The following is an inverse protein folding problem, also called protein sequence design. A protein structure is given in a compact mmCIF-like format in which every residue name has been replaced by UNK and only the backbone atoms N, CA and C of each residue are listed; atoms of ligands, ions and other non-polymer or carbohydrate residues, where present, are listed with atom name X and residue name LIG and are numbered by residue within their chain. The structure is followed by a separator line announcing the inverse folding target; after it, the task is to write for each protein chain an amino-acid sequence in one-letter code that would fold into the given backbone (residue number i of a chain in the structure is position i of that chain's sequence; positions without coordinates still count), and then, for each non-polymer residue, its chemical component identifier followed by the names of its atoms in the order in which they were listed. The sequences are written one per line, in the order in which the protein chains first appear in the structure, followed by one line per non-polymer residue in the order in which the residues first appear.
data_IF_554900667781
#
_entry.id   IF_554900667781
#
_cell.length_a   1.000
_cell.length_b   1.000
_cell.length_c   1.000
_cell.angle_alpha   90.00
_cell.angle_beta   90.00
_cell.angle_gamma   90.00
#
_symmetry.space_group_name_H-M   'P 1'
#
loop_
_entity.id
_entity.type
_entity.pdbx_description
1 polymer ?
#
# COMPACT_ATOMS: atom_id res chain seq x y z
N UNK A 1 -81.19 17.06 45.29
CA UNK A 1 -81.27 15.43 45.28
C UNK A 1 -82.18 14.78 44.43
N UNK A 2 -81.55 14.27 43.48
CA UNK A 2 -80.50 13.23 43.32
C UNK A 2 -80.45 12.63 42.42
N UNK A 3 -78.99 12.01 41.98
CA UNK A 3 -78.33 11.61 40.76
C UNK A 3 -79.05 11.17 39.88
N UNK A 4 -78.82 11.94 38.59
CA UNK A 4 -79.14 10.65 37.50
C UNK A 4 -77.44 10.00 36.94
N UNK A 5 -77.09 9.31 36.59
CA UNK A 5 -76.40 8.23 35.68
C UNK A 5 -76.93 7.14 35.12
N UNK A 6 -77.08 7.39 33.71
CA UNK A 6 -77.11 6.76 32.67
C UNK A 6 -75.96 7.65 31.37
N UNK A 7 -74.85 6.54 31.26
CA UNK A 7 -74.27 5.44 30.89
C UNK A 7 -74.52 5.68 28.85
N UNK A 8 -73.10 5.85 28.45
CA UNK A 8 -73.10 5.41 27.15
C UNK A 8 -73.24 6.25 25.81
N UNK A 9 -72.56 6.51 24.55
CA UNK A 9 -71.34 6.17 24.16
C UNK A 9 -70.85 6.92 22.94
N UNK A 10 -69.76 6.30 22.54
CA UNK A 10 -69.31 6.64 21.15
C UNK A 10 -68.28 7.56 20.64
N UNK A 11 -67.13 7.03 19.81
CA UNK A 11 -66.40 7.42 18.94
C UNK A 11 -65.55 8.08 19.05
N UNK A 12 -64.42 7.40 19.56
CA UNK A 12 -62.87 8.05 19.15
C UNK A 12 -62.12 6.21 18.89
N UNK A 13 -62.63 4.96 18.60
CA UNK A 13 -61.84 4.93 17.76
C UNK A 13 -62.16 4.71 16.03
N UNK A 14 -60.76 4.50 15.78
CA UNK A 14 -60.53 4.54 14.29
C UNK A 14 -59.78 5.83 13.77
N UNK A 15 -58.48 5.99 14.54
CA UNK A 15 -57.59 7.04 14.17
C UNK A 15 -56.19 6.83 14.16
N UNK A 16 -55.73 5.54 14.98
CA UNK A 16 -54.72 4.44 15.88
C UNK A 16 -54.48 3.41 15.18
N UNK A 17 -54.83 3.09 13.86
CA UNK A 17 -54.50 1.49 13.46
C UNK A 17 -53.53 1.60 12.09
N UNK A 18 -53.91 2.56 11.69
CA UNK A 18 -52.80 2.83 10.62
C UNK A 18 -50.99 3.66 10.79
N UNK A 19 -50.86 3.69 12.18
CA UNK A 19 -49.56 4.63 12.59
C UNK A 19 -48.55 3.52 13.19
N UNK A 20 -49.22 1.95 13.69
CA UNK A 20 -48.60 0.86 13.76
C UNK A 20 -47.50 0.07 13.12
N UNK A 21 -47.90 -0.06 12.07
CA UNK A 21 -47.84 -0.63 10.86
C UNK A 21 -46.54 0.32 9.64
N UNK A 22 -46.77 1.49 9.92
CA UNK A 22 -46.33 2.76 9.03
C UNK A 22 -44.89 2.36 9.72
N UNK A 23 -44.40 2.34 11.17
CA UNK A 23 -43.77 2.70 11.95
C UNK A 23 -42.77 1.27 11.86
N UNK A 24 -43.47 -0.17 11.72
CA UNK A 24 -42.52 -1.26 11.44
C UNK A 24 -42.19 -1.28 10.16
N UNK A 25 -42.51 -1.12 8.82
CA UNK A 25 -42.57 -0.69 8.03
C UNK A 25 -41.03 -0.01 7.76
N UNK A 26 -41.08 1.36 8.32
CA UNK A 26 -39.66 2.17 8.69
C UNK A 26 -38.72 1.46 9.12
N UNK A 27 -38.78 0.85 10.21
CA UNK A 27 -37.59 -0.03 11.00
C UNK A 27 -37.13 -1.47 10.04
N UNK A 28 -37.53 -1.81 8.92
CA UNK A 28 -37.42 -2.77 8.53
C UNK A 28 -36.53 -2.28 7.22
N UNK A 29 -37.40 -1.41 6.84
CA UNK A 29 -36.32 -0.06 5.64
C UNK A 29 -34.95 -0.03 5.79
N UNK A 30 -34.83 0.78 7.07
CA UNK A 30 -33.94 0.87 7.87
C UNK A 30 -33.06 -0.12 8.31
N UNK A 31 -33.27 -0.88 8.64
CA UNK A 31 -32.65 -2.31 8.91
C UNK A 31 -31.59 -2.74 7.20
N UNK A 32 -32.85 -2.35 6.23
CA UNK A 32 -31.68 -2.90 4.96
C UNK A 32 -31.09 -1.23 4.60
N UNK A 33 -30.94 -0.70 5.35
CA UNK A 33 -29.81 0.71 5.06
C UNK A 33 -28.41 -0.64 5.09
N UNK A 34 -27.83 -1.06 4.16
CA UNK A 34 -26.78 -1.62 3.97
C UNK A 34 -25.61 -1.05 4.96
N UNK A 35 -25.08 -1.69 5.83
CA UNK A 35 -23.67 -2.15 6.29
C UNK A 35 -23.01 -1.71 5.29
N UNK A 36 -22.43 -0.05 5.70
CA UNK A 36 -21.19 -0.09 4.54
C UNK A 36 -20.31 -0.77 5.29
N UNK A 37 -20.47 -2.05 4.81
CA UNK A 37 -19.44 -3.04 5.36
C UNK A 37 -18.12 -2.11 5.07
N UNK A 38 -17.46 -1.66 5.42
CA UNK A 38 -15.72 -1.79 5.73
C UNK A 38 -15.27 -3.13 5.03
N UNK A 39 -15.14 -2.97 3.44
CA UNK A 39 -14.66 -3.82 2.90
C UNK A 39 -13.28 -3.58 3.37
N UNK A 40 -12.50 -4.97 3.81
CA UNK A 40 -11.31 -5.25 3.96
C UNK A 40 -11.00 -5.00 2.64
N UNK A 41 -10.54 -3.87 1.49
CA UNK A 41 -9.87 -4.06 0.53
C UNK A 41 -8.30 -4.46 1.13
N UNK A 42 -8.46 -5.67 0.97
CA UNK A 42 -6.56 -6.54 1.33
C UNK A 42 -6.55 -6.64 0.30
N UNK A 43 -5.52 -6.37 -0.51
CA UNK A 43 -5.86 -6.41 -2.32
C UNK A 43 -4.61 -8.11 -2.19
N UNK A 44 -4.75 -8.17 -3.59
CA UNK A 44 -4.04 -9.91 -3.29
C UNK A 44 -2.36 -9.62 -3.20
N UNK A 45 -1.80 -8.29 -3.60
CA UNK A 45 -0.20 -7.87 -3.34
C UNK A 45 -0.43 -7.89 -1.61
N UNK A 46 -1.11 -8.24 -1.03
CA UNK A 46 -0.95 -7.64 0.76
C UNK A 46 0.02 -8.82 0.74
N UNK A 47 1.14 -8.31 2.17
CA UNK A 47 2.18 -9.20 2.48
C UNK A 47 3.24 -8.53 1.49
N UNK A 48 4.43 -8.86 2.38
CA UNK A 48 5.69 -8.88 2.32
C UNK A 48 6.49 -9.81 1.15
N UNK A 49 7.14 -9.79 -0.16
CA UNK A 49 7.26 -10.28 -1.20
C UNK A 49 9.05 -9.83 -1.12
N UNK A 50 9.91 -10.53 -1.56
CA UNK A 50 11.11 -10.16 -1.78
C UNK A 50 11.88 -10.89 -2.71
N UNK A 51 12.92 -10.24 -3.32
CA UNK A 51 13.97 -11.03 -4.74
C UNK A 51 14.60 -11.68 -4.14
N UNK A 52 14.61 -12.58 -4.77
CA UNK A 52 16.53 -13.86 -4.38
C UNK A 52 17.82 -12.39 -4.56
N UNK A 53 18.43 -12.94 -4.20
CA UNK A 53 20.26 -11.94 -4.53
C UNK A 53 20.23 -12.32 -6.00
N UNK A 54 20.35 -10.96 -6.75
CA UNK A 54 20.80 -11.29 -8.10
C UNK A 54 21.96 -9.85 -8.22
N UNK A 55 22.69 -10.03 -9.53
CA UNK A 55 23.92 -9.18 -9.58
C UNK A 55 23.29 -8.27 -10.49
N UNK A 56 23.95 -7.11 -10.69
CA UNK A 56 23.91 -6.13 -11.67
C UNK A 56 24.97 -5.69 -12.59
N UNK A 57 25.16 -4.77 -13.26
CA UNK A 57 26.16 -4.65 -14.37
C UNK A 57 27.54 -4.62 -13.76
N UNK A 58 27.29 -4.17 -12.94
CA UNK A 58 28.70 -3.63 -12.15
C UNK A 58 29.02 -4.55 -10.88
N UNK A 59 28.63 -5.39 -10.43
CA UNK A 59 29.11 -6.65 -10.63
C UNK A 59 28.39 -6.12 -8.69
N UNK A 60 27.47 -5.30 -8.40
CA UNK A 60 26.90 -5.26 -6.97
C UNK A 60 25.96 -6.68 -6.79
N UNK A 61 25.64 -6.51 -5.51
CA UNK A 61 23.96 -7.88 -6.06
C UNK A 61 22.98 -7.02 -4.97
N UNK A 62 21.79 -7.14 -5.46
CA UNK A 62 20.87 -6.25 -4.97
C UNK A 62 19.44 -7.72 -4.74
N UNK A 63 19.35 -6.90 -3.31
CA UNK A 63 17.63 -7.53 -2.46
C UNK A 63 16.63 -6.18 -2.87
N UNK A 64 15.52 -6.42 -3.45
CA UNK A 64 14.46 -5.31 -3.38
C UNK A 64 13.45 -6.49 -2.07
N UNK A 65 12.43 -5.83 -1.28
CA UNK A 65 11.27 -6.26 -0.71
C UNK A 65 10.70 -5.05 -0.65
N UNK A 66 9.80 -4.99 -1.16
CA UNK A 66 8.16 -4.57 -1.25
C UNK A 66 7.20 -5.03 -0.03
N UNK A 67 6.84 -4.38 0.32
CA UNK A 67 6.06 -4.55 1.47
C UNK A 67 4.50 -3.79 1.09
N UNK A 68 3.47 -4.55 0.63
CA UNK A 68 1.74 -4.02 0.45
C UNK A 68 1.24 -3.47 1.75
N UNK A 69 1.10 -2.90 2.46
CA UNK A 69 0.11 -2.52 3.10
C UNK A 69 -1.17 -1.47 3.31
N UNK A 70 -2.27 -2.11 2.59
CA UNK A 70 -3.34 -1.25 2.62
C UNK A 70 -3.71 -0.85 1.37
N UNK A 71 -3.34 1.23 1.05
CA UNK A 71 -2.58 1.65 0.48
C UNK A 71 -1.26 2.25 0.34
N UNK A 72 -0.65 1.76 1.41
CA UNK A 72 1.04 1.92 1.21
C UNK A 72 1.76 1.04 0.66
N UNK A 73 2.93 1.60 0.17
CA UNK A 73 4.17 0.62 -0.45
C UNK A 73 5.22 0.78 0.55
N UNK A 74 5.86 -0.13 1.04
CA UNK A 74 7.45 0.37 1.58
C UNK A 74 8.04 -0.66 0.66
N UNK A 75 9.38 -0.10 0.52
CA UNK A 75 10.43 -0.69 -0.29
C UNK A 75 11.89 -0.74 0.99
N UNK A 76 12.32 -1.95 0.65
CA UNK A 76 13.92 -2.05 0.89
C UNK A 76 14.20 -2.62 -0.10
N UNK A 77 15.30 -1.58 -0.34
CA UNK A 77 16.55 -1.91 -1.41
C UNK A 77 17.63 -2.15 -0.82
N UNK A 78 18.41 -3.14 -0.82
CA UNK A 78 19.81 -3.23 -0.27
C UNK A 78 20.78 -3.60 -1.25
N UNK A 79 21.82 -2.85 -1.21
CA UNK A 79 23.32 -3.00 -2.16
C UNK A 79 24.04 -3.93 -1.28
N UNK A 80 24.73 -5.13 -2.01
CA UNK A 80 26.18 -5.12 -1.44
C UNK A 80 26.98 -5.32 -2.84
N UNK A 81 28.13 -4.63 -1.96
CA UNK A 81 28.81 -4.53 -2.81
C UNK A 81 30.19 -6.18 -3.89
N UNK A 82 29.44 -6.98 -3.09
CA UNK A 82 29.59 -8.53 -3.80
C UNK A 82 28.55 -9.14 -4.95
N UNK A 83 29.16 -10.39 -5.24
CA UNK A 83 27.68 -10.42 -6.53
C UNK A 83 26.65 -11.56 -5.33
N UNK A 84 26.92 -12.15 -4.59
CA UNK A 84 26.88 -13.15 -3.25
C UNK A 84 25.80 -12.77 -1.96
N UNK A 85 25.24 -11.19 -2.16
CA UNK A 85 24.57 -10.41 -1.06
C UNK A 85 25.11 -10.83 0.04
N UNK A 86 26.25 -10.28 0.54
CA UNK A 86 27.47 -11.22 2.03
C UNK A 86 27.94 -9.88 2.24
N UNK A 87 28.11 -8.62 1.76
CA UNK A 87 29.34 -7.28 1.93
C UNK A 87 28.25 -6.48 1.79
N UNK A 88 27.67 -5.98 2.73
CA UNK A 88 26.85 -4.54 2.76
C UNK A 88 26.88 -3.27 2.18
N UNK A 89 26.63 -2.41 0.96
CA UNK A 89 26.85 -1.79 0.57
C UNK A 89 26.06 -0.34 1.07
N UNK A 90 25.06 -0.29 0.75
CA UNK A 90 24.11 0.70 1.22
C UNK A 90 22.43 -0.22 1.43
N UNK A 91 21.56 0.33 2.22
CA UNK A 91 20.45 0.67 2.27
C UNK A 91 19.69 1.77 1.90
N UNK A 92 18.00 0.83 1.17
CA UNK A 92 17.37 2.40 0.90
C UNK A 92 16.00 1.99 1.40
N UNK A 93 15.03 2.81 1.79
CA UNK A 93 13.62 2.55 2.41
C UNK A 93 13.19 3.40 2.07
N UNK A 94 12.28 3.40 1.25
CA UNK A 94 11.24 4.14 0.92
C UNK A 94 10.26 4.08 1.20
N UNK A 95 8.91 4.66 1.24
CA UNK A 95 7.16 4.78 1.40
C UNK A 95 6.61 5.76 0.30
N UNK A 96 5.61 4.83 -0.08
CA UNK A 96 4.83 5.24 -1.53
C UNK A 96 3.53 4.50 -1.28
N UNK A 97 2.50 5.24 -2.11
CA UNK A 97 1.23 4.79 -2.19
C UNK A 97 0.96 3.95 -3.32
N UNK A 98 0.00 3.01 -3.60
CA UNK A 98 -0.53 2.35 -4.45
C UNK A 98 -1.71 2.44 -4.54
N UNK A 99 -2.40 1.94 -5.86
CA UNK A 99 -3.66 2.23 -6.29
C UNK A 99 -4.04 0.57 -7.45
N UNK A 100 -4.82 0.05 -6.74
CA UNK A 100 -4.60 -1.33 -7.97
C UNK A 100 -5.44 -0.67 -9.27
N UNK A 101 -5.27 -0.99 -10.34
CA UNK A 101 -5.90 -0.47 -12.09
C UNK A 101 -6.64 -1.95 -12.29
N UNK A 102 -6.95 -2.29 -13.40
CA UNK A 102 -7.26 -3.28 -14.19
C UNK A 102 -7.06 -4.38 -13.52
N UNK A 103 -7.07 -5.50 -14.10
CA UNK A 103 -6.60 -7.19 -14.01
C UNK A 103 -5.00 -6.81 -13.80
N UNK A 104 -4.28 -7.46 -13.09
CA UNK A 104 -2.96 -7.24 -13.19
C UNK A 104 -1.87 -6.09 -13.49
N UNK A 105 -2.47 -5.20 -13.05
CA UNK A 105 -2.27 -3.72 -12.91
C UNK A 105 -2.18 -2.90 -11.85
N UNK A 106 -0.94 -2.04 -11.08
CA UNK A 106 -0.98 -1.44 -10.37
C UNK A 106 0.01 -0.26 -10.77
N UNK A 107 -0.67 0.77 -10.17
CA UNK A 107 0.50 2.37 -10.06
C UNK A 107 0.31 2.66 -8.74
N UNK A 108 1.50 3.13 -8.96
CA UNK A 108 2.87 3.43 -7.56
C UNK A 108 2.72 4.79 -7.83
N UNK A 109 2.64 5.89 -6.51
CA UNK A 109 2.81 7.40 -6.43
C UNK A 109 3.88 7.00 -5.81
N UNK A 110 5.43 7.76 -6.50
CA UNK A 110 6.03 8.16 -5.51
C UNK A 110 6.42 8.72 -4.23
N UNK A 111 7.00 8.98 -2.87
CA UNK A 111 6.71 9.44 -2.00
C UNK A 111 7.99 10.91 -2.30
N UNK A 112 7.50 11.50 -0.91
CA UNK A 112 8.36 12.89 -1.39
C UNK A 112 10.00 12.92 -1.05
N UNK A 113 10.54 12.01 0.04
CA UNK A 113 11.54 11.21 0.61
C UNK A 113 11.69 9.92 0.74
N UNK A 114 12.95 9.40 0.80
CA UNK A 114 13.50 7.96 1.17
C UNK A 114 14.43 7.92 2.40
N UNK A 115 14.85 6.94 2.93
CA UNK A 115 16.18 7.36 4.08
C UNK A 115 16.82 6.18 3.29
N UNK A 116 18.25 7.00 3.68
CA UNK A 116 18.90 5.79 2.38
C UNK A 116 20.88 5.94 4.03
N UNK A 117 20.82 4.57 3.70
CA UNK A 117 21.93 4.16 5.06
C UNK A 117 23.16 3.99 4.15
N UNK A 118 24.54 4.61 4.39
CA UNK A 118 26.01 3.89 3.84
C UNK A 118 25.98 2.60 5.33
N UNK A 119 26.07 1.70 4.62
CA UNK A 119 26.58 0.38 5.42
C UNK A 119 28.64 -0.24 5.50
N UNK A 120 28.99 0.76 4.37
CA UNK A 120 30.21 0.49 4.06
C UNK A 120 31.00 1.75 4.66
N UNK A 121 32.05 1.58 4.58
CA UNK A 121 33.66 2.79 4.49
C UNK A 121 33.59 3.05 3.07
N UNK A 122 33.62 2.51 2.02
CA UNK A 122 33.78 3.15 0.82
C UNK A 122 32.28 3.58 0.48
N UNK A 123 30.89 3.36 0.76
CA UNK A 123 29.68 3.97 0.66
C UNK A 123 29.85 5.24 1.72
N UNK A 124 30.32 5.58 2.60
CA UNK A 124 30.46 6.66 3.48
C UNK A 124 31.02 7.48 2.57
N UNK A 125 32.79 7.14 2.06
CA UNK A 125 33.33 7.77 1.24
C UNK A 125 32.99 8.63 -0.17
N UNK A 126 31.95 8.04 -0.72
CA UNK A 126 31.49 7.78 -1.48
C UNK A 126 30.42 9.07 -1.48
N UNK A 127 29.77 8.91 -0.84
CA UNK A 127 28.77 10.00 -0.28
C UNK A 127 28.98 11.07 0.25
N UNK A 128 29.85 11.03 0.98
CA UNK A 128 30.52 12.77 1.49
C UNK A 128 31.38 13.44 0.34
N UNK A 129 32.02 12.54 -0.60
CA UNK A 129 32.71 13.03 -1.81
C UNK A 129 31.56 13.74 -2.44
N UNK A 130 30.92 13.16 -3.34
CA UNK A 130 29.93 13.09 -4.10
C UNK A 130 28.67 14.27 -3.74
N UNK A 131 28.37 14.86 -2.17
CA UNK A 131 27.65 15.18 -1.61
C UNK A 131 25.79 14.57 -1.73
N UNK A 132 26.38 13.40 -1.65
CA UNK A 132 25.05 12.43 -2.20
C UNK A 132 23.69 12.57 -0.81
N UNK A 133 22.87 13.45 -1.61
CA UNK A 133 21.28 13.58 -1.17
C UNK A 133 21.53 15.22 -0.65
N UNK A 134 21.90 16.03 -1.31
CA UNK A 134 22.74 17.23 -0.75
C UNK A 134 23.50 17.24 0.51
N UNK A 135 23.73 15.89 1.35
CA UNK A 135 24.00 15.69 2.54
C UNK A 135 25.84 15.79 2.33
N UNK A 136 26.37 15.82 3.80
CA UNK A 136 28.03 15.88 4.07
C UNK A 136 27.61 15.39 5.40
N UNK A 137 28.83 15.21 5.88
CA UNK A 137 28.73 13.91 7.28
C UNK A 137 27.90 12.89 7.39
N UNK A 138 28.36 12.18 6.03
CA UNK A 138 27.47 10.85 6.12
C UNK A 138 28.49 10.31 7.28
N UNK A 139 28.00 8.82 7.84
CA UNK A 139 28.57 7.91 8.52
C UNK A 139 27.82 6.62 8.48
N UNK A 140 28.43 5.53 9.07
CA UNK A 140 28.31 4.12 8.67
C UNK A 140 27.48 3.68 9.66
N UNK A 141 26.14 2.81 8.26
CA UNK A 141 25.10 2.98 9.79
C UNK A 141 24.35 3.90 9.93
N UNK A 142 24.50 5.04 9.92
CA UNK A 142 23.77 6.18 9.93
C UNK A 142 22.62 6.55 8.92
N UNK A 143 20.98 6.63 9.32
CA UNK A 143 20.52 6.71 8.03
C UNK A 143 20.37 8.74 8.19
N UNK A 144 20.20 8.57 6.73
CA UNK A 144 19.31 10.17 6.67
C UNK A 144 18.63 10.26 5.50
N UNK A 145 17.55 11.16 5.45
CA UNK A 145 16.67 11.31 4.70
C UNK A 145 16.89 12.37 3.18
N UNK A 146 16.57 11.61 2.09
CA UNK A 146 16.95 12.19 1.16
C UNK A 146 15.60 12.25 0.07
N UNK A 147 15.67 13.23 -0.82
CA UNK A 147 14.66 13.87 -1.47
C UNK A 147 14.35 13.26 -3.11
N UNK A 148 13.14 12.85 -3.15
CA UNK A 148 13.28 12.25 -4.58
C UNK A 148 13.51 13.42 -5.36
N UNK A 149 13.19 14.63 -5.28
CA UNK A 149 13.13 15.90 -5.99
C UNK A 149 12.11 16.20 -7.13
N UNK A 150 12.29 16.43 -8.21
CA UNK A 150 11.42 16.47 -9.37
C UNK A 150 10.18 15.15 -9.37
N UNK A 151 10.74 13.89 -8.84
CA UNK A 151 10.42 12.54 -9.18
C UNK A 151 9.29 12.48 -8.16
N UNK A 152 9.42 12.95 -7.49
CA UNK A 152 8.13 13.28 -6.14
C UNK A 152 6.46 12.96 -6.54
N UNK A 153 5.93 12.31 -6.06
CA UNK A 153 4.29 12.43 -6.43
C UNK A 153 4.00 11.65 -8.00
N UNK A 154 5.23 11.71 -9.01
CA UNK A 154 4.93 10.93 -10.35
C UNK A 154 4.73 9.52 -9.69
N UNK A 155 3.82 9.24 -11.33
CA UNK A 155 2.97 7.97 -10.98
C UNK A 155 4.27 6.52 -11.79
N UNK A 156 4.06 5.78 -11.15
CA UNK A 156 5.11 4.50 -11.68
C UNK A 156 4.11 3.60 -11.93
N UNK A 157 3.90 2.94 -13.62
CA UNK A 157 2.91 2.11 -13.88
C UNK A 157 3.32 0.52 -13.84
N UNK A 158 2.59 -0.04 -13.30
CA UNK A 158 3.49 -1.43 -13.29
C UNK A 158 2.47 -2.61 -13.70
N UNK A 159 3.18 -3.84 -14.24
CA UNK A 159 2.00 -4.92 -14.51
C UNK A 159 2.59 -6.11 -13.67
N UNK A 160 1.34 -6.74 -12.79
CA UNK A 160 1.86 -7.89 -12.07
C UNK A 160 1.02 -9.32 -12.68
N UNK A 161 1.74 -10.44 -11.92
CA UNK A 161 1.07 -12.21 -12.05
C UNK A 161 1.18 -12.39 -10.69
N UNK A 162 0.33 -13.30 -10.15
CA UNK A 162 0.99 -13.89 -8.89
C UNK A 162 0.69 -15.30 -9.66
N UNK A 163 1.78 -16.64 -9.23
CA UNK A 163 1.87 -17.72 -9.32
C UNK A 163 1.88 -18.33 -7.75
N UNK A 164 1.06 -18.80 -7.09
CA UNK A 164 1.26 -19.23 -5.70
C UNK A 164 1.84 -18.71 -4.53
N UNK A 165 3.14 -18.73 -4.22
CA UNK A 165 4.06 -17.39 -3.32
C UNK A 165 4.97 -16.65 -4.24
N UNK A 166 4.77 -16.73 -5.49
CA UNK A 166 5.34 -15.89 -6.54
C UNK A 166 4.86 -15.05 -6.92
N UNK A 167 5.87 -13.60 -6.59
CA UNK A 167 4.74 -12.33 -7.36
C UNK A 167 5.96 -12.21 -9.16
N UNK A 168 5.28 -11.85 -9.78
CA UNK A 168 5.96 -10.86 -10.54
C UNK A 168 5.76 -9.73 -11.32
N UNK A 169 6.37 -8.35 -11.22
CA UNK A 169 6.48 -7.57 -11.38
C UNK A 169 7.15 -6.64 -12.17
N UNK A 170 7.20 -6.12 -13.47
CA UNK A 170 7.39 -5.12 -14.00
C UNK A 170 6.95 -3.58 -13.99
N UNK A 171 7.78 -2.69 -13.98
CA UNK A 171 7.47 -1.56 -13.57
C UNK A 171 7.88 -0.50 -14.34
N UNK A 172 7.28 0.72 -14.79
CA UNK A 172 8.19 1.91 -15.59
C UNK A 172 7.50 2.93 -15.58
N UNK A 173 7.94 4.17 -15.54
CA UNK A 173 7.88 5.16 -14.77
C UNK A 173 7.09 6.60 -15.67
N UNK A 174 6.89 5.46 -17.39
CA UNK A 174 6.64 6.33 -18.39
C UNK A 174 5.58 6.12 -19.15
N UNK A 175 5.33 4.69 -19.16
CA UNK A 175 4.48 3.62 -19.95
C UNK A 175 3.81 2.48 -18.89
N UNK A 176 2.85 2.63 -19.39
CA UNK A 176 2.39 1.06 -19.03
C UNK A 176 2.81 -0.39 -19.50
N UNK A 177 3.01 -1.20 -18.64
CA UNK A 177 3.97 -2.24 -19.20
C UNK A 177 2.81 -3.23 -19.99
N UNK A 178 3.56 -3.58 -21.05
CA UNK A 178 2.29 -4.57 -21.79
C UNK A 178 2.95 -6.35 -21.46
N UNK A 179 4.08 -6.47 -20.78
CA UNK A 179 4.63 -8.10 -20.92
C UNK A 179 5.86 -7.65 -19.71
N UNK A 180 5.81 -8.96 -18.73
CA UNK A 180 6.94 -8.51 -17.68
C UNK A 180 7.43 -9.83 -18.32
N UNK A 181 9.09 -9.42 -17.84
CA UNK A 181 10.30 -9.94 -18.19
C UNK A 181 10.13 -10.72 -16.96
N UNK A 182 10.37 -12.20 -17.15
CA UNK A 182 10.54 -13.34 -16.01
C UNK A 182 12.51 -13.06 -15.76
N UNK A 183 12.93 -12.71 -15.07
CA UNK A 183 14.09 -12.32 -14.44
C UNK A 183 14.37 -12.43 -12.49
N UNK A 184 14.88 -12.43 -12.18
CA UNK A 184 15.66 -12.23 -10.70
C UNK A 184 15.15 -11.19 -10.28
N UNK A 185 15.24 -9.91 -10.98
CA UNK A 185 14.49 -8.37 -10.24
C UNK A 185 13.43 -8.39 -10.31
N UNK A 186 12.61 -8.82 -11.49
CA UNK A 186 10.84 -8.86 -11.36
C UNK A 186 10.45 -10.23 -11.21
N UNK A 187 10.85 -11.03 -10.22
CA UNK A 187 10.89 -11.89 -9.54
C UNK A 187 10.73 -12.20 -7.84
N UNK A 188 9.50 -12.18 -7.59
CA UNK A 188 9.32 -12.03 -6.02
C UNK A 188 9.08 -12.92 -5.10
N UNK A 189 9.15 -13.85 -3.64
CA UNK A 189 8.77 -14.99 -3.15
C UNK A 189 8.13 -14.15 -1.91
N UNK A 190 7.06 -14.19 -1.35
CA UNK A 190 5.97 -14.20 -0.30
C UNK A 190 6.90 -14.15 0.73
N UNK A 191 6.92 -13.87 1.92
CA UNK A 191 8.07 -14.07 3.13
C UNK A 191 6.68 -14.33 3.92
#
# INVERSE_FOLDING_TARGET
VTFHTISQSFAMEDKMKYFIPMIILSFVLLSCAKKDEEKDTTTELEGTWKTACYTDDDNNSLIFTPTFAGNVLTITDEKHSDTSCATDYRLIEESHTFAMGDEGKVTITLGSTFKRTPQSDSAVSSYNTNNKCDATGWEKNTAKTCSFGEDAGTTVYCLYAISGTTLYMECNNSVQPTSITIDAGNTFTKQ
#
